data_IF_030017764121
#
_entry.id   IF_030017764121
#
_cell.length_a   1.000
_cell.length_b   1.000
_cell.length_c   1.000
_cell.angle_alpha   90.00
_cell.angle_beta   90.00
_cell.angle_gamma   90.00
#
_symmetry.space_group_name_H-M   'P 1'
#
loop_
_entity.id
_entity.type
_entity.pdbx_description
1 polymer ?
#
# COMPACT_ATOMS: atom_id res chain seq x y z
N UNK A 1 -13.21 -8.19 8.26
CA UNK A 1 -12.39 -6.82 7.38
C UNK A 1 -11.85 -5.39 8.63
N UNK A 2 -10.67 -5.21 8.62
CA UNK A 2 -10.78 -3.75 9.29
C UNK A 2 -10.63 -2.70 8.31
N UNK A 3 -11.43 -1.59 8.46
CA UNK A 3 -11.82 -0.52 7.72
C UNK A 3 -11.31 1.24 8.11
N UNK A 4 -10.44 1.95 7.73
CA UNK A 4 -10.32 2.97 8.31
C UNK A 4 -10.59 3.62 7.35
N UNK A 5 -10.81 4.92 8.43
CA UNK A 5 -10.79 6.29 7.26
C UNK A 5 -9.45 7.20 7.16
N UNK A 6 -9.05 7.50 5.99
CA UNK A 6 -7.61 7.79 6.07
C UNK A 6 -8.14 9.33 5.30
N UNK A 7 -7.29 10.66 5.77
CA UNK A 7 -7.25 11.78 5.14
C UNK A 7 -5.78 11.63 4.29
N UNK A 8 -6.04 12.13 3.51
CA UNK A 8 -4.58 12.43 2.38
C UNK A 8 -3.35 13.33 3.19
N UNK A 9 -2.28 12.32 3.24
CA UNK A 9 -0.52 12.82 3.49
C UNK A 9 -1.16 11.75 4.50
N UNK A 10 -1.84 11.23 5.15
CA UNK A 10 -1.57 10.33 6.61
C UNK A 10 -1.29 8.76 6.34
N UNK A 11 -0.47 8.37 7.15
CA UNK A 11 0.04 7.13 6.81
C UNK A 11 -0.49 6.23 7.98
N UNK A 12 -0.50 4.70 7.71
CA UNK A 12 -0.97 3.34 8.53
C UNK A 12 0.47 2.54 8.16
N UNK A 13 0.45 1.62 9.53
CA UNK A 13 1.56 1.05 9.59
C UNK A 13 0.67 -0.65 9.46
N UNK A 14 1.42 -1.13 8.87
CA UNK A 14 0.95 -2.48 9.24
C UNK A 14 2.49 -3.17 9.48
N UNK A 15 2.45 -4.05 10.58
CA UNK A 15 3.51 -5.14 11.01
C UNK A 15 3.39 -6.60 11.12
N UNK A 16 4.04 -7.38 10.59
CA UNK A 16 3.92 -8.56 10.64
C UNK A 16 4.25 -9.31 11.70
N UNK A 17 3.86 -10.60 11.86
CA UNK A 17 4.73 -11.03 13.44
C UNK A 17 6.02 -11.20 12.92
N UNK A 18 6.92 -10.93 12.16
CA UNK A 18 8.25 -11.45 12.12
C UNK A 18 8.80 -9.96 12.93
N UNK A 19 7.79 -8.75 12.74
CA UNK A 19 8.36 -7.25 12.64
C UNK A 19 8.21 -6.52 12.24
N UNK A 20 8.59 -7.44 10.59
CA UNK A 20 8.51 -6.29 9.58
C UNK A 20 7.12 -5.31 9.61
N UNK A 21 8.13 -4.03 9.09
CA UNK A 21 7.06 -3.45 9.05
C UNK A 21 6.77 -2.49 7.51
N UNK A 22 5.57 -2.33 7.29
CA UNK A 22 4.92 -1.78 5.73
C UNK A 22 4.17 -0.15 6.26
N UNK A 23 4.46 0.53 5.64
CA UNK A 23 4.23 1.90 5.38
C UNK A 23 2.82 1.83 4.43
N UNK A 24 1.43 2.16 4.54
CA UNK A 24 0.54 2.49 2.91
C UNK A 24 0.04 3.91 3.49
N UNK A 25 0.41 4.97 2.72
CA UNK A 25 0.64 6.58 2.86
C UNK A 25 -0.92 6.46 1.69
N UNK A 26 -1.94 7.64 1.91
CA UNK A 26 -2.83 8.04 1.29
C UNK A 26 -2.26 9.53 0.55
N UNK A 27 -1.73 9.32 -0.53
CA UNK A 27 -0.61 10.63 -1.45
C UNK A 27 -2.26 11.61 -1.52
N UNK A 28 -2.97 10.96 -2.64
CA UNK A 28 -3.81 11.82 -2.70
C UNK A 28 -5.18 11.22 -3.31
N UNK A 29 -6.49 12.13 -3.61
CA UNK A 29 -7.89 11.44 -3.92
C UNK A 29 -8.53 12.36 -4.82
N UNK A 30 -8.96 12.05 -5.69
CA UNK A 30 -9.26 12.71 -6.67
C UNK A 30 -10.56 11.48 -7.70
N UNK A 31 -11.64 12.51 -8.10
CA UNK A 31 -12.56 11.77 -9.35
C UNK A 31 -12.54 10.18 -8.86
N UNK A 32 -12.98 9.80 -7.63
CA UNK A 32 -12.83 8.54 -7.31
C UNK A 32 -12.40 7.33 -7.15
N UNK A 33 -10.76 8.69 -7.48
CA UNK A 33 -9.08 7.16 -7.88
C UNK A 33 -8.79 7.89 -6.22
N UNK A 34 -7.57 6.94 -5.73
CA UNK A 34 -6.51 7.31 -4.96
C UNK A 34 -5.08 6.48 -5.31
N UNK A 35 -4.35 7.83 -4.66
CA UNK A 35 -3.20 7.40 -5.08
C UNK A 35 -2.42 7.10 -3.84
N UNK A 36 -2.21 5.47 -3.52
CA UNK A 36 -1.18 5.28 -2.68
C UNK A 36 -0.08 4.92 -2.58
N UNK A 37 1.01 5.57 -0.91
CA UNK A 37 2.43 5.54 -1.62
C UNK A 37 2.71 4.40 -0.29
N UNK A 38 3.16 3.34 -1.13
CA UNK A 38 4.22 2.16 -0.04
C UNK A 38 5.35 1.92 -0.34
N UNK A 39 5.64 2.16 1.26
CA UNK A 39 7.33 2.18 1.75
C UNK A 39 7.43 0.39 2.29
N UNK A 40 8.10 -0.53 1.74
CA UNK A 40 7.99 -1.67 2.67
C UNK A 40 9.63 -2.34 1.86
N UNK A 41 9.79 -3.66 2.93
CA UNK A 41 11.37 -3.87 2.45
C UNK A 41 11.28 -4.77 1.43
N UNK A 42 12.30 -4.98 0.47
CA UNK A 42 12.18 -5.58 -0.28
C UNK A 42 12.05 -6.96 -0.70
N UNK A 43 11.57 -7.60 0.30
CA UNK A 43 11.00 -8.97 0.28
C UNK A 43 9.98 -8.70 0.14
N UNK A 44 9.25 -7.90 0.30
CA UNK A 44 7.62 -8.10 0.27
C UNK A 44 7.34 -7.59 -1.05
N UNK A 45 6.50 -8.39 -1.71
CA UNK A 45 6.21 -8.31 -2.98
C UNK A 45 5.30 -7.18 -3.01
N UNK A 46 5.04 -6.09 -4.09
CA UNK A 46 3.66 -5.57 -4.34
C UNK A 46 3.40 -5.35 -5.40
N UNK A 47 2.32 -5.91 -5.49
CA UNK A 47 1.32 -6.29 -6.85
C UNK A 47 -0.16 -5.61 -6.58
N UNK A 48 -0.40 -4.73 -8.07
CA UNK A 48 -1.93 -4.68 -8.13
C UNK A 48 -2.65 -5.56 -8.36
N UNK A 49 -3.54 -6.32 -7.32
CA UNK A 49 -4.55 -7.11 -7.75
C UNK A 49 -5.16 -7.42 -9.17
N UNK A 50 -5.54 -6.53 -9.66
CA UNK A 50 -5.58 -6.53 -11.15
C UNK A 50 -4.60 -6.90 -12.13
N UNK A 51 -3.24 -6.92 -11.31
CA UNK A 51 -2.49 -7.37 -12.20
C UNK A 51 -1.60 -8.32 -11.81
N UNK A 52 -1.98 -9.15 -11.05
CA UNK A 52 -1.34 -9.89 -10.34
C UNK A 52 -0.71 -10.84 -11.68
N UNK A 53 -1.01 -11.06 -12.72
CA UNK A 53 -0.48 -12.35 -13.35
C UNK A 53 0.56 -11.83 -13.70
N UNK A 54 1.18 -10.66 -14.48
CA UNK A 54 2.06 -9.82 -14.32
C UNK A 54 3.19 -9.75 -13.59
N UNK A 55 2.98 -10.16 -12.34
CA UNK A 55 3.95 -9.96 -11.13
C UNK A 55 4.75 -8.81 -11.11
N UNK A 56 3.97 -7.36 -11.49
CA UNK A 56 4.79 -6.87 -11.08
C UNK A 56 5.09 -6.08 -9.57
N UNK A 57 6.50 -5.62 -9.00
CA UNK A 57 6.63 -5.48 -8.34
C UNK A 57 7.25 -3.67 -7.70
N UNK A 58 6.91 -3.21 -7.32
CA UNK A 58 7.07 -1.89 -6.47
C UNK A 58 7.40 -0.79 -7.91
N UNK A 59 6.76 -0.99 -8.52
CA UNK A 59 6.44 -0.55 -10.19
C UNK A 59 5.24 -0.21 -10.82
N UNK A 60 4.37 0.45 -10.08
CA UNK A 60 3.37 0.83 -10.51
C UNK A 60 2.62 2.47 -11.76
#
# INVERSE_FOLDING_TARGET
>A
MLVLTVKDGERIRLRDDTGQIIHVMLVSTSHGKAKLGIDAPDTVEILRESLVVQNERRTI
#
